data_IF_490040059045
#
_entry.id   IF_490040059045
#
_cell.length_a   1.000
_cell.length_b   1.000
_cell.length_c   1.000
_cell.angle_alpha   90.00
_cell.angle_beta   90.00
_cell.angle_gamma   90.00
#
_symmetry.space_group_name_H-M   'P 1'
#
loop_
_entity.id
_entity.type
_entity.pdbx_description
1 polymer ?
#
# COMPACT_ATOMS: atom_id res chain seq x y z
N UNK A 1 1.70 -1.28 7.93
CA UNK A 1 0.66 -0.42 7.08
C UNK A 1 0.89 -0.89 5.43
N UNK A 2 -0.26 -1.29 4.79
CA UNK A 2 0.11 -1.92 3.40
C UNK A 2 0.20 -0.95 2.07
N UNK A 3 0.26 -0.63 1.58
CA UNK A 3 -0.68 0.32 0.42
C UNK A 3 -0.51 -0.54 -0.68
N UNK A 4 -1.66 -0.16 -1.64
CA UNK A 4 -1.65 -0.09 -3.10
C UNK A 4 -1.62 0.84 -4.43
N UNK A 5 -0.69 1.25 -4.47
CA UNK A 5 -0.24 2.16 -5.55
C UNK A 5 -0.43 1.43 -7.06
N UNK A 6 -1.22 2.52 -7.90
CA UNK A 6 -2.19 2.02 -9.06
C UNK A 6 -1.88 3.21 -10.08
N UNK A 7 -1.07 2.77 -11.02
CA UNK A 7 -1.13 3.82 -12.05
C UNK A 7 -1.37 3.60 -13.46
N UNK A 8 -2.11 4.66 -13.78
CA UNK A 8 -2.70 4.74 -15.10
C UNK A 8 -2.28 6.21 -15.46
N UNK A 9 -2.41 6.05 -16.91
CA UNK A 9 -1.87 7.21 -18.12
C UNK A 9 -1.77 8.61 -17.15
N UNK A 10 -2.64 9.01 -16.87
CA UNK A 10 -2.79 10.35 -16.39
C UNK A 10 -3.23 10.27 -14.81
N UNK A 11 -3.54 9.49 -13.40
CA UNK A 11 -3.84 9.32 -12.56
C UNK A 11 -3.15 8.59 -12.49
N UNK A 12 -2.56 8.34 -10.84
CA UNK A 12 -2.17 7.59 -9.15
C UNK A 12 -3.21 7.42 -8.39
N UNK A 13 -3.61 6.10 -8.33
CA UNK A 13 -4.54 6.27 -7.08
C UNK A 13 -3.78 4.84 -5.87
N UNK A 14 -4.45 5.58 -5.04
CA UNK A 14 -3.32 4.70 -3.26
C UNK A 14 -4.68 4.29 -2.76
N UNK A 15 -4.51 2.72 -2.06
CA UNK A 15 -5.39 2.41 -1.11
C UNK A 15 -4.55 1.53 -0.03
N UNK A 16 -5.04 2.17 1.29
CA UNK A 16 -4.31 1.70 2.09
C UNK A 16 -4.90 0.89 2.90
N UNK A 17 -4.42 -0.18 3.33
CA UNK A 17 -4.65 -1.53 4.37
C UNK A 17 -3.60 -1.57 5.71
N UNK A 18 -4.56 -2.21 6.37
CA UNK A 18 -3.82 -2.33 7.79
C UNK A 18 -3.16 -3.85 8.25
N UNK A 19 -3.48 -4.73 7.75
CA UNK A 19 -2.81 -6.33 7.27
C UNK A 19 -2.77 -6.56 5.87
N UNK A 20 -1.43 -7.29 5.76
CA UNK A 20 -0.97 -7.79 4.35
C UNK A 20 -1.94 -8.40 3.92
N UNK A 21 -2.64 -9.16 4.11
CA UNK A 21 -3.89 -10.02 3.78
C UNK A 21 -4.52 -9.69 3.04
N UNK A 22 -5.23 -8.41 3.84
CA UNK A 22 -6.44 -7.47 3.03
C UNK A 22 -5.65 -7.02 2.05
N UNK A 23 -4.27 -6.62 2.00
CA UNK A 23 -3.93 -5.76 0.88
C UNK A 23 -4.10 -6.98 -0.11
N UNK A 24 -2.75 -7.85 0.07
CA UNK A 24 -3.33 -9.22 -1.17
C UNK A 24 -4.50 -9.73 -1.64
N UNK A 25 -5.28 -10.03 -1.08
CA UNK A 25 -6.90 -10.03 -1.21
C UNK A 25 -7.00 -9.17 -2.24
N UNK A 26 -7.45 -7.78 -2.12
CA UNK A 26 -7.28 -6.65 -2.62
C UNK A 26 -6.56 -6.24 -3.69
N UNK A 27 -5.34 -6.99 -3.79
CA UNK A 27 -4.23 -6.42 -4.88
C UNK A 27 -4.74 -7.75 -5.87
N UNK A 28 -5.15 -8.82 -5.77
CA UNK A 28 -5.87 -9.80 -7.00
C UNK A 28 -7.11 -9.55 -7.93
N UNK A 29 -8.00 -8.40 -7.17
CA UNK A 29 -9.35 -7.40 -7.71
C UNK A 29 -8.72 -6.96 -8.68
N UNK A 30 -7.95 -5.94 -8.28
CA UNK A 30 -7.42 -4.90 -8.68
C UNK A 30 -6.93 -4.49 -9.97
N UNK A 31 -7.20 -4.04 -11.18
CA UNK A 31 -6.71 -4.39 -12.48
C UNK A 31 -5.64 -3.00 -12.61
N UNK A 32 -5.08 -3.34 -13.85
CA UNK A 32 -3.85 -2.46 -14.52
C UNK A 32 -2.48 -2.23 -13.78
N UNK A 33 -1.50 -1.81 -13.73
CA UNK A 33 -0.21 -1.44 -13.60
C UNK A 33 -0.35 -0.81 -11.88
N UNK A 34 -0.08 -1.83 -10.66
CA UNK A 34 -0.25 -1.98 -9.97
C UNK A 34 1.45 -2.34 -9.07
N UNK A 35 1.54 -1.35 -8.08
CA UNK A 35 2.17 -2.16 -6.87
C UNK A 35 1.65 -2.03 -5.81
N UNK A 36 2.18 -3.44 -4.66
CA UNK A 36 2.02 -3.92 -3.14
C UNK A 36 3.16 -3.35 -2.73
N UNK A 37 3.02 -2.81 -1.43
CA UNK A 37 4.38 -1.85 -0.97
C UNK A 37 3.73 -1.89 0.81
N UNK A 38 4.72 -2.31 1.29
CA UNK A 38 4.81 -2.58 3.25
C UNK A 38 5.07 -0.44 3.53
N UNK A 39 4.63 -0.44 4.22
CA UNK A 39 5.40 1.04 4.91
C UNK A 39 4.95 0.86 6.28
N UNK A 40 6.44 0.92 6.43
CA UNK A 40 7.71 0.71 7.45
C UNK A 40 7.29 2.26 8.45
N UNK A 41 6.90 2.18 9.74
CA UNK A 41 7.28 3.32 9.85
C UNK A 41 8.48 3.13 11.17
N UNK A 42 9.59 3.81 10.93
CA UNK A 42 10.52 4.31 11.77
C UNK A 42 10.28 5.05 12.95
N UNK A 43 9.62 4.55 14.30
CA UNK A 43 9.18 5.51 15.07
C UNK A 43 10.47 5.62 16.06
N UNK A 44 11.48 6.49 15.82
CA UNK A 44 12.43 7.01 16.69
C UNK A 44 11.77 6.91 18.35
N UNK A 45 11.89 5.69 19.25
CA UNK A 45 11.69 5.46 20.25
C UNK A 45 12.20 6.37 21.38
N UNK A 46 13.61 7.31 21.26
CA UNK A 46 13.88 8.42 21.90
C UNK A 46 13.58 9.34 22.67
N UNK A 47 12.05 8.89 23.24
CA UNK A 47 12.13 9.60 24.29
C UNK A 47 13.08 9.37 25.77
N UNK A 48 13.77 10.84 25.60
CA UNK A 48 14.75 11.21 26.39
C UNK A 48 14.03 11.34 28.05
#
# INVERSE_FOLDING_TARGET
MWVITVYSKENTSMFEFDTENEAREAFKNIQGCKILSEVVYFNDHYVA
#
